data_IF_094483515856
#
_entry.id   IF_094483515856
#
_cell.length_a   1.000
_cell.length_b   1.000
_cell.length_c   1.000
_cell.angle_alpha   90.00
_cell.angle_beta   90.00
_cell.angle_gamma   90.00
#
_symmetry.space_group_name_H-M   'P 1'
#
loop_
_entity.id
_entity.type
_entity.pdbx_description
1 polymer ?
#
# COMPACT_ATOMS: atom_id res chain seq x y z
N UNK A 1 17.63 9.11 -38.77
CA UNK A 1 16.58 7.97 -38.50
C UNK A 1 16.00 7.08 -37.19
N UNK A 2 15.07 7.30 -36.91
CA UNK A 2 14.21 7.11 -35.74
C UNK A 2 14.22 5.45 -35.45
N UNK A 3 14.46 4.89 -34.60
CA UNK A 3 15.19 3.39 -34.10
C UNK A 3 13.59 3.02 -33.54
N UNK A 4 12.98 2.45 -34.53
CA UNK A 4 11.50 2.21 -34.18
C UNK A 4 11.48 1.06 -33.37
N UNK A 5 11.07 1.21 -32.11
CA UNK A 5 11.45 -0.29 -31.10
C UNK A 5 10.37 -0.64 -31.04
N UNK A 6 10.28 -2.04 -31.18
CA UNK A 6 9.67 -3.12 -31.28
C UNK A 6 8.95 -3.32 -29.51
N UNK A 7 7.55 -3.35 -30.20
CA UNK A 7 6.44 -3.38 -28.80
C UNK A 7 6.73 -4.55 -28.46
N UNK A 8 6.64 -5.74 -29.34
CA UNK A 8 6.90 -7.09 -29.35
C UNK A 8 8.18 -7.59 -27.86
N UNK A 9 9.23 -6.87 -27.91
CA UNK A 9 10.75 -7.37 -27.12
C UNK A 9 10.07 -6.71 -26.01
N UNK A 10 9.69 -5.44 -25.59
CA UNK A 10 9.36 -4.94 -24.59
C UNK A 10 8.45 -5.71 -23.59
N UNK A 11 7.11 -6.38 -24.15
CA UNK A 11 6.39 -7.32 -23.91
C UNK A 11 6.89 -8.64 -23.24
N UNK A 12 7.91 -8.79 -23.77
CA UNK A 12 8.53 -10.32 -23.20
C UNK A 12 9.12 -9.79 -22.44
N UNK A 13 9.80 -8.69 -21.83
CA UNK A 13 10.60 -8.03 -20.70
C UNK A 13 9.84 -8.15 -19.77
N UNK A 14 8.58 -7.35 -20.05
CA UNK A 14 7.69 -7.19 -18.61
C UNK A 14 6.85 -8.09 -18.14
N UNK A 15 6.71 -9.10 -19.13
CA UNK A 15 5.49 -10.64 -18.79
C UNK A 15 6.09 -11.39 -17.56
N UNK A 16 7.08 -11.01 -17.38
CA UNK A 16 7.89 -12.33 -15.99
C UNK A 16 7.74 -11.44 -14.90
N UNK A 17 7.70 -10.25 -14.85
CA UNK A 17 7.36 -9.02 -13.78
C UNK A 17 6.17 -9.08 -13.22
N UNK A 18 5.37 -9.10 -14.63
CA UNK A 18 3.74 -9.11 -14.48
C UNK A 18 3.02 -10.52 -13.58
N UNK A 19 3.62 -11.23 -14.04
CA UNK A 19 3.41 -12.55 -13.63
C UNK A 19 3.72 -12.66 -12.53
N UNK A 20 4.90 -12.33 -11.79
CA UNK A 20 5.31 -12.58 -10.85
C UNK A 20 4.73 -11.93 -9.81
N UNK A 21 4.21 -9.95 -9.86
CA UNK A 21 3.12 -9.71 -9.08
C UNK A 21 1.88 -9.97 -8.97
N UNK A 22 1.91 -10.88 -9.91
CA UNK A 22 0.41 -11.37 -9.78
C UNK A 22 -0.04 -12.52 -8.83
N UNK A 23 1.35 -13.75 -8.93
CA UNK A 23 1.78 -14.59 -8.36
C UNK A 23 1.32 -14.20 -6.74
N UNK A 24 2.33 -13.49 -6.43
CA UNK A 24 3.03 -12.60 -5.29
C UNK A 24 1.23 -11.82 -4.53
N UNK A 25 0.79 -11.28 -5.06
CA UNK A 25 -0.92 -10.71 -4.95
C UNK A 25 -1.60 -11.55 -4.46
N UNK A 26 -1.54 -13.14 -5.19
CA UNK A 26 -2.70 -14.08 -5.07
C UNK A 26 -2.05 -14.53 -3.54
N UNK A 27 -0.37 -15.39 -3.38
CA UNK A 27 -0.21 -16.19 -1.92
C UNK A 27 -0.09 -14.97 -1.23
N UNK A 28 -0.22 -13.25 -1.36
CA UNK A 28 -0.91 -12.73 0.07
C UNK A 28 -1.96 -12.82 0.31
N UNK A 29 -2.57 -12.93 -0.89
CA UNK A 29 -5.01 -12.96 -0.35
C UNK A 29 -4.80 -14.84 0.38
N UNK A 30 -3.75 -15.63 -0.44
CA UNK A 30 -4.14 -16.84 0.77
C UNK A 30 -3.60 -16.90 1.64
N UNK A 31 -2.76 -16.68 2.48
CA UNK A 31 -2.06 -16.17 4.11
C UNK A 31 -2.93 -15.58 4.35
N UNK A 32 -3.43 -14.13 4.11
CA UNK A 32 -4.59 -13.22 4.91
C UNK A 32 -5.98 -14.33 4.78
N UNK A 33 -5.94 -14.93 4.18
CA UNK A 33 -7.08 -16.13 4.01
C UNK A 33 -7.50 -17.30 5.04
N UNK A 34 -5.55 -17.86 5.41
CA UNK A 34 -5.38 -18.58 6.88
C UNK A 34 -5.41 -18.16 8.24
N UNK A 35 -4.72 -16.86 7.81
CA UNK A 35 -4.89 -15.72 9.10
C UNK A 35 -6.03 -15.16 9.73
N UNK A 36 -6.80 -14.97 8.82
CA UNK A 36 -7.55 -14.22 9.08
C UNK A 36 -9.27 -14.83 10.02
N UNK A 37 -9.64 -14.49 11.38
CA UNK A 37 -10.87 -14.81 12.35
C UNK A 37 -11.85 -15.09 11.21
N UNK A 38 -12.52 -16.02 11.22
CA UNK A 38 -13.64 -16.03 9.92
C UNK A 38 -14.51 -14.85 10.88
N UNK A 39 -15.40 -14.52 10.14
CA UNK A 39 -15.84 -13.14 10.47
C UNK A 39 -17.11 -13.46 11.66
N UNK A 40 -17.79 -14.72 11.90
CA UNK A 40 -18.16 -15.18 12.62
C UNK A 40 -17.64 -14.89 14.18
N UNK A 41 -16.43 -14.90 14.44
CA UNK A 41 -15.54 -15.16 15.58
C UNK A 41 -15.43 -13.67 16.43
N UNK A 42 -15.51 -12.36 15.31
CA UNK A 42 -15.00 -11.20 15.21
C UNK A 42 -16.57 -10.46 15.75
N UNK A 43 -17.26 -10.82 14.66
CA UNK A 43 -18.48 -10.61 15.10
C UNK A 43 -19.69 -11.24 16.75
N UNK A 44 -19.16 -12.42 17.25
CA UNK A 44 -19.35 -12.74 18.31
C UNK A 44 -18.65 -12.09 19.57
N UNK A 45 -17.42 -11.61 19.33
CA UNK A 45 -16.60 -10.57 20.82
C UNK A 45 -16.91 -9.09 20.53
N UNK A 46 -17.86 -8.99 19.36
CA UNK A 46 -18.41 -7.32 19.72
C UNK A 46 -19.88 -7.20 19.94
N UNK A 47 -20.50 -8.62 20.11
CA UNK A 47 -21.73 -8.40 20.93
C UNK A 47 -22.66 -7.71 20.07
N UNK A 48 -23.02 -7.80 19.14
CA UNK A 48 -23.76 -7.43 18.24
C UNK A 48 -24.01 -8.65 17.47
N UNK A 49 -25.15 -9.63 18.30
CA UNK A 49 -25.92 -10.55 18.12
C UNK A 49 -27.28 -9.41 17.53
N UNK A 50 -27.15 -9.30 16.38
CA UNK A 50 -28.03 -9.06 15.65
C UNK A 50 -28.88 -10.59 15.24
N UNK A 51 -30.30 -10.29 15.85
CA UNK A 51 -31.59 -10.55 15.74
C UNK A 51 -31.85 -11.29 14.20
N UNK A 52 -31.11 -12.33 13.78
CA UNK A 52 -31.24 -12.24 12.50
C UNK A 52 -32.31 -12.81 12.20
N UNK A 53 -33.30 -11.65 11.78
CA UNK A 53 -34.50 -11.79 11.01
C UNK A 53 -34.84 -12.40 9.91
N UNK A 54 -35.20 -14.05 9.48
CA UNK A 54 -35.12 -15.04 7.98
C UNK A 54 -35.89 -14.59 7.17
N UNK A 55 -35.74 -13.05 6.89
CA UNK A 55 -36.33 -12.63 5.33
C UNK A 55 -35.94 -12.30 4.67
N UNK A 56 -34.26 -12.29 4.60
CA UNK A 56 -33.79 -11.49 3.41
C UNK A 56 -33.52 -12.54 2.63
N UNK A 57 -33.96 -13.82 2.28
CA UNK A 57 -33.84 -14.40 1.21
C UNK A 57 -35.25 -14.92 0.71
N UNK A 58 -36.30 -13.96 0.71
CA UNK A 58 -37.36 -14.23 0.38
C UNK A 58 -37.89 -12.99 -1.34
N UNK A 59 -36.89 -11.80 -0.94
CA UNK A 59 -36.80 -10.65 -1.84
C UNK A 59 -35.32 -10.92 -2.76
N UNK A 60 -35.36 -11.59 -3.36
CA UNK A 60 -34.18 -11.89 -3.91
C UNK A 60 -34.33 -11.65 -5.38
N UNK A 61 -32.78 -10.68 -5.65
CA UNK A 61 -32.30 -9.92 -7.08
C UNK A 61 -33.37 -10.35 -8.07
N UNK A 62 -33.33 -11.45 -8.23
CA UNK A 62 -34.37 -12.25 -9.81
C UNK A 62 -34.95 -12.07 -9.47
N UNK A 63 -35.90 -11.89 -8.68
CA UNK A 63 -37.44 -11.43 -8.14
C UNK A 63 -37.59 -10.02 -8.44
N UNK A 64 -36.95 -9.37 -8.29
CA UNK A 64 -36.94 -7.90 -8.49
C UNK A 64 -36.70 -7.44 -9.83
N UNK A 65 -36.26 -8.58 -10.85
CA UNK A 65 -35.40 -8.14 -12.14
C UNK A 65 -37.12 -8.64 -12.59
N UNK A 66 -37.29 -9.45 -12.23
CA UNK A 66 -38.81 -10.31 -12.64
C UNK A 66 -40.03 -9.57 -12.53
N UNK A 67 -39.95 -8.99 -11.84
CA UNK A 67 -41.27 -8.28 -11.13
C UNK A 67 -41.33 -6.45 -12.18
N UNK A 68 -40.38 -6.39 -12.29
CA UNK A 68 -39.77 -5.01 -13.09
C UNK A 68 -39.80 -5.40 -14.51
N UNK A 69 -39.20 -6.42 -15.57
CA UNK A 69 -39.45 -7.06 -16.46
C UNK A 69 -41.14 -6.86 -16.91
N UNK A 70 -41.97 -8.25 -16.22
CA UNK A 70 -43.66 -7.67 -16.06
C UNK A 70 -44.03 -6.96 -16.04
N UNK A 71 -43.88 -6.09 -14.95
CA UNK A 71 -44.61 -4.61 -15.13
C UNK A 71 -44.01 -4.01 -16.33
N UNK A 72 -43.20 -3.53 -17.23
CA UNK A 72 -42.99 -2.91 -18.69
C UNK A 72 -43.09 -3.44 -19.13
N UNK A 73 -43.80 -4.91 -19.59
CA UNK A 73 -44.58 -5.99 -20.25
C UNK A 73 -45.85 -5.47 -20.12
N UNK A 74 -46.98 -5.44 -19.31
CA UNK A 74 -47.85 -5.36 -18.85
C UNK A 74 -48.15 -3.54 -19.54
N UNK A 75 -47.38 -3.02 -19.15
CA UNK A 75 -47.69 -1.47 -19.59
C UNK A 75 -47.32 -0.74 -20.72
N UNK A 76 -46.73 -1.90 -21.61
CA UNK A 76 -46.89 -1.60 -23.11
C UNK A 76 -48.04 -2.52 -23.91
N UNK A 77 -48.81 -3.37 -23.28
CA UNK A 77 -49.15 -4.23 -23.75
C UNK A 77 -50.73 -3.45 -23.76
N UNK A 78 -51.31 -2.60 -22.94
CA UNK A 78 -52.44 -2.11 -22.67
C UNK A 78 -52.64 -0.83 -23.08
N UNK A 79 -53.96 -0.99 -24.81
CA UNK A 79 -53.72 0.48 -25.24
C UNK A 79 -54.86 0.93 -25.25
N UNK A 80 -55.59 1.02 -24.58
CA UNK A 80 -57.08 1.89 -24.29
C UNK A 80 -57.18 2.62 -23.33
N UNK A 81 -56.41 3.05 -22.53
CA UNK A 81 -55.90 4.63 -21.81
C UNK A 81 -54.53 5.29 -21.37
N UNK A 82 -54.01 5.13 -22.43
CA UNK A 82 -52.23 5.80 -22.55
C UNK A 82 -52.46 7.24 -21.70
N UNK A 83 -52.85 8.10 -22.33
CA UNK A 83 -52.55 9.25 -21.58
C UNK A 83 -52.27 9.74 -20.33
N UNK A 84 -53.49 9.58 -19.45
CA UNK A 84 -53.73 9.98 -18.24
C UNK A 84 -53.00 8.90 -17.53
N UNK A 85 -52.61 7.95 -17.53
CA UNK A 85 -51.83 6.76 -16.66
C UNK A 85 -50.39 6.73 -16.93
N UNK A 86 -50.14 7.05 -18.26
CA UNK A 86 -48.30 7.89 -18.32
C UNK A 86 -48.00 9.09 -17.53
N UNK A 87 -49.12 9.92 -17.25
CA UNK A 87 -48.85 11.21 -16.29
C UNK A 87 -48.12 10.59 -14.87
N UNK A 88 -49.51 9.76 -14.64
CA UNK A 88 -49.08 9.11 -12.99
C UNK A 88 -48.27 8.54 -12.54
N UNK A 89 -47.64 7.70 -13.66
CA UNK A 89 -46.53 6.85 -13.56
C UNK A 89 -45.32 7.70 -13.95
N UNK A 90 -45.60 8.61 -14.68
CA UNK A 90 -44.07 9.98 -14.63
C UNK A 90 -44.12 10.67 -13.46
N UNK A 91 -44.96 10.99 -12.71
CA UNK A 91 -44.82 11.94 -11.74
C UNK A 91 -44.60 10.94 -10.31
N UNK A 92 -45.29 9.86 -10.30
CA UNK A 92 -44.59 9.16 -9.26
C UNK A 92 -42.89 8.92 -9.43
N UNK A 93 -42.78 8.26 -10.54
CA UNK A 93 -41.13 7.86 -11.12
C UNK A 93 -40.03 9.15 -10.76
N UNK A 94 -40.51 10.33 -11.39
CA UNK A 94 -39.89 11.28 -10.63
C UNK A 94 -39.95 11.62 -9.94
N UNK A 95 -40.73 11.54 -8.55
CA UNK A 95 -41.24 10.97 -7.45
C UNK A 95 -39.73 10.81 -6.00
N UNK A 96 -39.75 8.94 -6.69
CA UNK A 96 -38.93 8.30 -6.28
C UNK A 96 -37.62 8.77 -6.93
N UNK A 97 -37.15 9.21 -7.94
CA UNK A 97 -35.99 9.35 -8.52
C UNK A 97 -35.34 10.73 -7.79
N UNK A 98 -36.10 11.73 -7.02
CA UNK A 98 -35.92 13.03 -6.19
C UNK A 98 -35.47 12.24 -4.97
N UNK A 99 -36.27 11.15 -4.36
CA UNK A 99 -35.97 10.92 -3.00
C UNK A 99 -34.53 10.34 -3.23
N UNK A 100 -34.36 9.22 -4.10
CA UNK A 100 -32.94 8.73 -4.42
C UNK A 100 -31.99 9.54 -4.31
N UNK A 101 -32.22 10.73 -5.21
CA UNK A 101 -30.83 11.75 -5.43
C UNK A 101 -30.55 11.81 -4.18
N UNK A 102 -31.45 12.81 -3.63
CA UNK A 102 -31.30 13.41 -1.80
C UNK A 102 -30.97 12.13 -0.57
N UNK A 103 -30.84 10.83 -0.98
CA UNK A 103 -30.41 9.81 -0.33
C UNK A 103 -28.81 9.45 -0.79
N UNK A 104 -28.48 9.46 -1.84
CA UNK A 104 -27.28 9.77 -2.53
C UNK A 104 -26.41 10.93 -2.25
N UNK A 105 -26.73 11.72 -2.15
CA UNK A 105 -25.70 13.00 -1.88
C UNK A 105 -24.92 13.21 -0.29
N UNK A 106 -26.23 12.64 0.75
CA UNK A 106 -26.02 12.20 2.38
C UNK A 106 -24.63 11.34 2.13
N UNK A 107 -24.59 10.01 1.33
CA UNK A 107 -23.95 8.92 1.01
C UNK A 107 -22.60 9.63 0.16
N UNK A 108 -22.59 10.23 -0.93
CA UNK A 108 -21.36 10.59 -1.42
C UNK A 108 -20.43 11.24 -0.71
N UNK A 109 -20.69 12.45 0.39
CA UNK A 109 -19.71 13.09 1.25
C UNK A 109 -18.86 12.10 2.14
N UNK A 110 -19.07 11.05 2.50
CA UNK A 110 -18.65 10.26 3.42
C UNK A 110 -17.51 9.30 2.83
N UNK A 111 -18.10 8.72 1.33
CA UNK A 111 -17.62 8.22 0.47
C UNK A 111 -15.82 8.90 -0.38
N UNK A 112 -16.07 10.03 -0.36
CA UNK A 112 -14.73 11.18 -0.85
C UNK A 112 -14.43 11.19 0.24
N UNK A 113 -14.76 11.58 1.26
CA UNK A 113 -13.75 11.68 2.76
C UNK A 113 -12.73 10.64 2.95
N UNK A 114 -13.24 9.54 3.00
CA UNK A 114 -12.66 8.25 2.75
C UNK A 114 -12.12 8.12 1.86
N UNK A 115 -11.80 8.21 0.19
CA UNK A 115 -11.12 8.36 -0.44
C UNK A 115 -10.27 8.78 -0.64
N UNK A 116 -10.02 10.43 -0.10
CA UNK A 116 -9.15 11.20 0.00
C UNK A 116 -8.13 10.81 1.39
N UNK A 117 -8.29 10.09 2.37
CA UNK A 117 -7.44 9.07 3.29
C UNK A 117 -7.28 8.70 3.30
N UNK A 118 -7.01 7.65 2.31
CA UNK A 118 -6.60 6.73 1.39
C UNK A 118 -5.31 6.74 0.81
N UNK A 119 -5.69 7.62 -0.01
CA UNK A 119 -4.71 8.49 -0.72
C UNK A 119 -3.11 8.73 -0.52
N UNK A 120 -3.86 9.70 0.98
CA UNK A 120 -2.83 10.41 2.00
C UNK A 120 -1.74 9.11 2.22
N UNK A 121 -2.06 8.21 2.82
CA UNK A 121 -1.58 7.33 3.94
C UNK A 121 -0.92 6.31 2.77
N UNK A 122 -1.22 6.43 1.64
CA UNK A 122 -0.46 5.26 0.67
C UNK A 122 0.63 5.82 0.14
N UNK A 123 0.59 7.58 0.00
CA UNK A 123 1.72 8.47 -0.42
C UNK A 123 2.93 8.87 0.88
N UNK A 124 2.22 9.07 1.78
CA UNK A 124 3.40 8.56 3.11
C UNK A 124 4.00 7.45 3.35
N UNK A 125 3.27 6.59 3.39
CA UNK A 125 4.11 5.22 3.27
C UNK A 125 5.04 4.68 2.44
N UNK A 126 5.01 5.22 0.88
CA UNK A 126 5.81 5.12 0.19
C UNK A 126 6.95 5.91 0.36
N UNK A 127 7.16 7.41 0.61
CA UNK A 127 7.84 8.17 0.41
C UNK A 127 9.11 7.50 1.56
N UNK A 128 8.53 7.19 2.92
CA UNK A 128 9.38 7.07 4.06
C UNK A 128 9.85 5.61 3.60
N UNK A 129 9.23 4.99 3.05
CA UNK A 129 9.79 3.00 2.87
C UNK A 129 10.84 3.51 2.04
N UNK A 130 10.68 4.39 0.58
CA UNK A 130 11.66 4.64 -0.37
C UNK A 130 13.16 5.11 0.02
N UNK A 131 13.11 6.35 1.22
CA UNK A 131 14.31 6.53 2.38
C UNK A 131 15.03 5.87 2.71
N UNK A 132 14.08 4.83 3.79
CA UNK A 132 14.84 4.19 4.87
C UNK A 132 15.20 2.91 3.86
N UNK A 133 14.50 2.47 2.68
CA UNK A 133 15.34 1.05 1.98
C UNK A 133 16.73 1.96 1.38
N UNK A 134 16.60 3.40 1.23
CA UNK A 134 17.60 3.62 0.06
C UNK A 134 19.09 4.10 1.39
N UNK A 135 18.59 4.26 2.67
CA UNK A 135 19.58 4.50 4.10
C UNK A 135 20.42 2.82 4.18
N UNK A 136 19.33 2.01 4.34
CA UNK A 136 19.94 0.54 4.34
C UNK A 136 20.41 -0.19 3.33
N UNK A 137 20.28 0.53 1.66
CA UNK A 137 21.18 -0.34 0.89
C UNK A 137 22.14 0.58 0.79
N UNK A 138 22.46 1.90 1.32
CA UNK A 138 23.83 2.62 1.55
C UNK A 138 24.58 1.76 2.36
N UNK A 139 23.80 1.69 3.76
CA UNK A 139 24.64 0.53 4.34
C UNK A 139 25.35 -0.47 4.09
N UNK A 140 24.41 -1.46 3.47
CA UNK A 140 24.72 -2.58 2.83
C UNK A 140 25.90 -2.13 1.61
N UNK A 141 26.40 -1.35 1.20
CA UNK A 141 27.19 -0.99 0.22
C UNK A 141 28.33 -0.75 0.83
N UNK A 142 28.27 0.37 1.58
CA UNK A 142 29.10 0.70 2.89
C UNK A 142 30.00 -0.29 3.41
N UNK A 143 29.40 -0.88 3.89
CA UNK A 143 29.46 -2.68 4.67
C UNK A 143 30.11 -3.79 3.70
N UNK A 144 29.82 -3.43 2.18
CA UNK A 144 30.83 -4.78 1.05
C UNK A 144 31.82 -3.79 0.45
N UNK A 145 31.53 -2.28 0.33
CA UNK A 145 33.32 -1.32 -0.13
C UNK A 145 34.21 -1.34 0.76
N UNK A 146 33.73 -0.84 2.34
CA UNK A 146 34.76 0.31 2.94
C UNK A 146 35.50 -1.23 4.06
N UNK A 147 34.77 -2.44 4.42
CA UNK A 147 35.12 -3.66 4.76
C UNK A 147 35.94 -4.72 3.95
N UNK A 148 35.54 -4.59 2.61
CA UNK A 148 36.43 -5.54 1.70
C UNK A 148 38.06 -5.95 2.09
N UNK A 149 38.13 -7.24 2.07
CA UNK A 149 39.36 -7.58 2.81
C UNK A 149 40.02 -7.08 3.69
N UNK A 150 39.32 -6.23 4.72
CA UNK A 150 39.88 -5.72 6.30
C UNK A 150 39.40 -7.52 6.90
N UNK A 151 40.19 -7.40 8.22
CA UNK A 151 40.09 -8.36 8.89
C UNK A 151 38.36 -8.68 9.53
N UNK A 152 37.75 -10.05 9.52
CA UNK A 152 36.66 -9.90 9.60
C UNK A 152 36.23 -9.56 11.51
N UNK A 153 37.14 -9.54 12.04
CA UNK A 153 37.18 -9.13 13.60
C UNK A 153 36.84 -7.64 13.83
N UNK A 154 37.33 -6.50 12.53
CA UNK A 154 36.80 -5.32 12.69
C UNK A 154 35.77 -5.02 12.30
N UNK A 155 34.56 -5.81 11.43
CA UNK A 155 33.48 -5.91 11.49
C UNK A 155 32.54 -5.68 12.78
N UNK A 156 33.22 -6.86 13.47
CA UNK A 156 32.41 -7.19 14.56
C UNK A 156 32.49 -6.27 15.80
N UNK A 157 33.44 -5.03 15.95
CA UNK A 157 33.21 -4.33 16.68
C UNK A 157 32.88 -2.38 16.02
N UNK A 158 32.66 -2.14 14.90
CA UNK A 158 32.24 -1.49 14.58
C UNK A 158 30.18 -1.47 14.18
N UNK A 159 29.56 -0.38 14.60
CA UNK A 159 28.09 -0.58 14.23
C UNK A 159 28.34 1.17 13.52
N UNK A 160 27.18 0.56 12.69
CA UNK A 160 27.04 1.72 10.92
C UNK A 160 25.67 1.67 11.37
N UNK A 161 25.25 3.47 10.99
CA UNK A 161 23.87 3.55 10.44
C UNK A 161 24.12 4.87 9.53
N UNK A 162 22.74 4.82 8.81
CA UNK A 162 22.91 6.07 7.89
C UNK A 162 21.45 6.93 8.25
N UNK A 163 21.41 8.09 7.85
CA UNK A 163 20.29 9.21 7.85
C UNK A 163 20.64 9.84 6.30
N UNK A 164 19.52 10.06 5.94
CA UNK A 164 19.54 10.44 4.74
C UNK A 164 21.04 10.77 3.97
N UNK A 165 21.80 9.47 4.25
CA UNK A 165 22.68 9.98 3.11
C UNK A 165 24.13 10.13 4.33
N UNK A 166 24.21 10.30 5.26
CA UNK A 166 24.85 11.03 6.30
C UNK A 166 25.43 9.19 7.08
N UNK A 167 26.52 9.17 7.13
CA UNK A 167 26.82 7.34 7.75
C UNK A 167 27.37 7.81 9.32
N UNK A 168 26.85 6.89 10.15
CA UNK A 168 27.61 7.50 11.38
C UNK A 168 27.67 6.21 11.95
N UNK A 169 29.42 6.16 12.10
CA UNK A 169 30.25 5.08 12.57
C UNK A 169 30.26 5.06 14.01
N UNK A 170 29.94 4.00 14.96
CA UNK A 170 30.06 3.94 16.44
C UNK A 170 31.51 2.94 16.26
N UNK A 171 31.47 2.41 17.64
CA UNK A 171 32.53 1.55 18.00
C UNK A 171 33.89 1.93 18.58
N UNK A 172 34.36 0.43 19.19
CA UNK A 172 35.60 0.80 19.43
C UNK A 172 36.58 -0.06 18.66
N UNK A 173 37.71 1.24 18.47
CA UNK A 173 39.03 0.56 17.51
C UNK A 173 39.68 0.35 17.93
N UNK A 174 41.05 -0.59 18.13
CA UNK A 174 42.23 -0.93 19.06
C UNK A 174 42.95 0.54 18.35
N UNK A 175 43.38 1.00 17.49
CA UNK A 175 44.16 1.74 16.69
C UNK A 175 43.30 2.99 16.56
N UNK A 176 44.17 4.20 16.72
CA UNK A 176 43.52 5.45 16.43
C UNK A 176 44.19 5.53 14.61
N UNK A 177 45.07 4.90 14.16
CA UNK A 177 45.14 4.92 12.91
C UNK A 177 44.20 4.50 12.12
N UNK A 178 43.41 3.02 12.59
CA UNK A 178 42.77 2.34 12.05
C UNK A 178 41.39 3.54 11.66
N UNK A 179 41.18 3.99 12.93
CA UNK A 179 39.94 5.12 13.03
C UNK A 179 40.09 6.01 11.71
N UNK A 180 41.18 6.30 11.44
CA UNK A 180 41.38 7.51 10.53
C UNK A 180 41.22 6.65 8.46
N UNK A 181 41.55 5.52 8.59
CA UNK A 181 41.40 4.67 7.78
C UNK A 181 40.41 4.34 7.19
N UNK A 182 39.37 3.45 7.75
CA UNK A 182 37.94 3.14 7.88
C UNK A 182 37.20 4.44 7.66
N UNK A 183 37.15 6.13 8.56
CA UNK A 183 36.32 6.89 7.92
C UNK A 183 36.82 7.46 6.11
N UNK A 184 38.07 7.18 6.19
CA UNK A 184 38.17 8.00 4.78
C UNK A 184 37.63 6.64 3.56
N UNK A 185 37.93 5.18 3.97
CA UNK A 185 37.32 4.28 3.02
C UNK A 185 35.97 4.62 3.21
N UNK A 186 34.82 4.74 3.55
CA UNK A 186 33.55 5.31 4.09
C UNK A 186 32.90 6.28 3.26
N UNK A 187 34.33 7.38 3.60
CA UNK A 187 33.72 8.60 2.89
C UNK A 187 33.96 8.44 1.32
N UNK A 188 34.58 7.22 0.66
CA UNK A 188 34.70 7.18 -0.68
C UNK A 188 33.65 6.07 -1.34
N UNK A 189 32.86 5.45 -0.50
CA UNK A 189 31.75 4.59 -0.68
C UNK A 189 30.61 5.99 -1.97
N UNK A 190 30.42 5.35 -2.81
CA UNK A 190 29.39 5.99 -4.11
C UNK A 190 28.12 6.55 -2.90
N UNK A 191 27.24 7.28 -2.93
CA UNK A 191 26.40 7.83 -1.88
C UNK A 191 26.63 8.27 -0.37
N UNK A 192 27.03 8.28 -0.31
CA UNK A 192 27.74 8.85 0.84
C UNK A 192 27.85 10.46 1.01
N UNK A 193 27.01 11.53 1.81
CA UNK A 193 27.07 12.50 1.52
C UNK A 193 27.95 12.95 2.70
N UNK A 194 27.74 12.92 3.77
CA UNK A 194 29.14 12.98 4.96
C UNK A 194 29.24 11.55 6.13
N UNK A 195 30.25 11.47 6.95
CA UNK A 195 30.62 11.17 7.97
C UNK A 195 30.46 11.28 8.96
N UNK A 196 29.84 10.55 10.25
CA UNK A 196 29.82 11.32 11.50
C UNK A 196 30.64 10.43 11.64
N UNK A 197 32.16 10.77 12.47
CA UNK A 197 32.65 9.86 13.46
C UNK A 197 32.43 9.54 14.75
N UNK A 198 32.59 8.39 15.37
CA UNK A 198 31.96 8.53 16.96
C UNK A 198 32.59 6.97 17.30
N UNK A 199 33.69 6.73 16.82
CA UNK A 199 34.83 5.57 17.01
C UNK A 199 35.80 6.23 18.21
N UNK A 200 36.08 5.38 19.28
CA UNK A 200 36.86 5.37 20.52
C UNK A 200 38.29 4.41 20.45
N UNK A 201 39.22 4.60 21.18
CA UNK A 201 40.42 3.73 21.24
C UNK A 201 39.31 2.87 23.19
N UNK A 202 40.27 2.23 22.96
CA UNK A 202 39.91 1.40 24.28
C UNK A 202 40.41 2.43 25.53
N UNK A 203 39.66 3.02 26.39
CA UNK A 203 39.90 3.72 27.68
C UNK A 203 40.03 5.13 27.30
N UNK A 204 39.34 5.38 26.20
CA UNK A 204 38.78 7.20 26.13
C UNK A 204 37.94 6.83 26.27
N UNK A 205 36.84 8.21 26.56
CA UNK A 205 35.48 8.51 26.99
C UNK A 205 34.70 8.83 25.01
N UNK A 206 33.63 8.12 24.83
CA UNK A 206 33.06 7.97 23.22
C UNK A 206 32.76 9.57 23.13
N UNK A 207 33.02 9.78 22.16
CA UNK A 207 32.72 11.34 21.45
C UNK A 207 31.44 11.38 21.44
N UNK A 208 30.46 12.32 21.98
CA UNK A 208 29.35 12.82 22.12
C UNK A 208 29.15 13.57 20.87
N UNK A 209 28.28 13.58 20.01
CA UNK A 209 28.00 14.34 19.21
C UNK A 209 27.00 16.25 19.95
N UNK A 210 28.00 16.93 19.78
CA UNK A 210 26.79 18.32 19.77
C UNK A 210 25.62 18.60 19.60
#
# INVERSE_FOLDING_TARGET
MAKKVDVSDLRARVRPIAEAATQAAKAARDTVRERAPTSDQVLRGLGLERRRSRWSNIVSWPLILAAAAGATVVFLLDPQQGARRRAVTRDRLVGVANQVGKAAQHTGRIAVARAQGMTQRATSLATSSAEVANDATLIARVESEAFRGTEQDLKAFVNLNSIDGIVFIRGEVPKREQIHEIEKRVRRVRGVKDVENLMHVPGTPAPSVP
#
